data_IF_210928713866
#
_entry.id   IF_210928713866
#
_cell.length_a   1.000
_cell.length_b   1.000
_cell.length_c   1.000
_cell.angle_alpha   90.00
_cell.angle_beta   90.00
_cell.angle_gamma   90.00
#
_symmetry.space_group_name_H-M   'P 1'
#
loop_
_entity.id
_entity.type
_entity.pdbx_description
1 polymer ?
#
# COMPACT_ATOMS: atom_id res chain seq x y z
N UNK A 1 -18.74 5.85 4.92
CA UNK A 1 -17.89 5.76 4.87
C UNK A 1 -17.12 6.34 3.64
N UNK A 2 -18.14 6.48 2.54
CA UNK A 2 -17.49 6.63 1.32
C UNK A 2 -17.41 8.60 1.41
N UNK A 3 -17.85 8.98 2.13
CA UNK A 3 -17.70 10.38 2.29
C UNK A 3 -16.62 11.00 3.17
N UNK A 4 -16.22 10.00 4.10
CA UNK A 4 -14.76 9.82 4.73
C UNK A 4 -13.58 10.20 4.23
N UNK A 5 -12.35 11.39 4.49
CA UNK A 5 -11.38 11.55 4.18
C UNK A 5 -10.21 10.27 4.76
N UNK A 6 -9.26 9.82 4.82
CA UNK A 6 -8.54 8.72 5.30
C UNK A 6 -7.93 9.38 6.13
N UNK A 7 -7.91 9.01 7.75
CA UNK A 7 -6.77 9.25 8.27
C UNK A 7 -5.80 7.99 8.09
N UNK A 8 -4.68 8.41 8.47
CA UNK A 8 -3.14 7.44 7.97
C UNK A 8 -2.76 6.84 9.35
N UNK A 9 -2.56 5.69 10.00
CA UNK A 9 -1.75 4.92 10.62
C UNK A 9 -0.83 4.08 10.51
N UNK A 10 0.08 4.22 10.79
CA UNK A 10 1.51 3.43 10.92
C UNK A 10 1.96 2.82 12.09
N UNK A 11 0.41 2.00 12.82
CA UNK A 11 0.83 1.45 13.75
C UNK A 11 0.93 -0.34 13.12
N UNK A 12 1.04 -0.66 11.83
CA UNK A 12 1.46 -1.99 11.14
C UNK A 12 2.57 -1.90 10.19
N UNK A 13 3.30 -0.79 10.33
CA UNK A 13 4.21 -0.44 9.06
C UNK A 13 5.11 -1.80 9.05
N UNK A 14 5.60 -2.48 8.10
CA UNK A 14 7.04 -3.65 8.18
C UNK A 14 8.34 -2.95 8.19
N UNK A 15 9.13 -3.01 9.26
CA UNK A 15 10.33 -2.16 9.18
C UNK A 15 11.16 -3.58 9.58
N UNK A 16 11.41 -4.63 8.82
CA UNK A 16 12.23 -5.84 8.48
C UNK A 16 13.11 -5.49 7.58
N UNK A 17 13.40 -4.57 6.63
CA UNK A 17 14.54 -4.46 5.86
C UNK A 17 14.34 -5.18 4.45
N UNK A 18 12.68 -5.43 4.48
CA UNK A 18 13.12 -5.89 2.81
C UNK A 18 12.63 -5.35 1.79
N UNK A 19 12.49 -5.46 0.81
CA UNK A 19 12.04 -4.64 -0.52
C UNK A 19 10.56 -3.50 -0.73
N UNK A 20 9.73 -4.81 0.32
CA UNK A 20 8.97 -3.56 1.04
C UNK A 20 8.27 -3.49 2.24
N UNK A 21 9.58 -3.09 2.42
CA UNK A 21 9.46 -2.46 4.03
C UNK A 21 9.66 -1.10 3.99
N UNK A 22 9.35 -0.17 4.83
CA UNK A 22 9.25 1.59 4.88
C UNK A 22 10.84 1.55 5.86
N UNK A 23 11.62 0.64 6.18
CA UNK A 23 13.08 0.79 6.27
C UNK A 23 13.99 -0.12 5.49
N UNK A 24 13.62 -0.36 3.80
CA UNK A 24 13.98 -1.09 2.91
C UNK A 24 14.89 -0.24 2.48
N UNK A 25 16.96 -0.76 2.09
CA UNK A 25 17.83 0.46 2.40
C UNK A 25 17.96 0.94 1.01
N UNK A 26 17.08 0.83 -0.61
CA UNK A 26 16.75 1.26 -1.43
C UNK A 26 16.00 2.97 -1.08
N UNK A 27 15.52 3.20 -0.06
CA UNK A 27 14.80 4.61 0.65
C UNK A 27 15.39 5.49 1.20
N UNK A 28 15.60 6.30 0.44
CA UNK A 28 15.97 7.64 0.88
C UNK A 28 15.55 9.42 1.39
N UNK A 29 15.67 9.79 2.47
CA UNK A 29 15.14 11.09 3.15
C UNK A 29 14.41 11.87 2.28
N UNK A 30 14.35 12.19 0.64
CA UNK A 30 13.78 12.09 -0.11
C UNK A 30 12.04 11.50 -0.97
N UNK A 31 12.02 10.28 -0.34
CA UNK A 31 10.89 9.52 -0.43
C UNK A 31 10.30 9.45 0.90
N UNK A 32 11.02 9.60 1.71
CA UNK A 32 9.89 9.44 2.75
C UNK A 32 9.46 11.02 2.55
N UNK A 33 10.21 12.50 1.95
CA UNK A 33 9.37 13.73 2.07
C UNK A 33 8.19 13.56 0.79
N UNK A 34 8.11 12.99 -0.28
CA UNK A 34 7.34 12.50 -1.52
C UNK A 34 6.25 11.69 -0.36
N UNK A 35 6.60 10.89 -0.22
CA UNK A 35 5.72 9.97 0.57
C UNK A 35 4.34 11.11 1.43
N UNK A 36 5.07 11.31 2.41
CA UNK A 36 4.20 12.49 3.45
C UNK A 36 3.48 13.60 2.67
N UNK A 37 4.04 14.23 1.62
CA UNK A 37 3.47 14.68 0.83
C UNK A 37 2.47 14.40 -0.37
N UNK A 38 2.49 13.22 -0.66
CA UNK A 38 1.22 12.29 -1.15
C UNK A 38 0.18 11.63 -0.24
N UNK A 39 0.91 11.74 1.03
CA UNK A 39 -0.43 10.87 2.37
C UNK A 39 -0.96 12.60 1.97
N UNK A 40 -0.15 13.25 2.74
CA UNK A 40 -1.35 14.85 2.81
C UNK A 40 -2.33 14.63 1.64
N UNK A 41 -1.73 14.85 0.47
CA UNK A 41 -3.20 15.06 -0.86
C UNK A 41 -3.76 14.11 -0.93
N UNK A 42 -3.69 12.59 -0.48
CA UNK A 42 -4.55 11.79 -0.72
C UNK A 42 -5.24 11.83 0.70
N UNK A 43 -5.00 12.65 2.03
CA UNK A 43 -6.33 12.96 3.10
C UNK A 43 -7.35 14.12 2.79
N UNK A 44 -6.63 15.04 1.74
CA UNK A 44 -7.74 16.38 1.42
C UNK A 44 -9.13 15.45 0.47
N UNK A 45 -9.14 13.87 0.06
CA UNK A 45 -10.23 13.49 -0.56
C UNK A 45 -10.78 12.62 0.31
N UNK A 46 -12.13 12.31 -0.32
CA UNK A 46 -12.74 11.40 0.35
C UNK A 46 -12.53 9.93 -0.21
N UNK A 47 -13.37 8.50 0.29
CA UNK A 47 -12.97 7.37 -0.01
C UNK A 47 -13.94 7.44 -1.34
N UNK A 48 -15.00 8.21 -1.77
CA UNK A 48 -15.90 8.16 -2.76
C UNK A 48 -14.38 8.95 -4.24
N UNK A 49 -14.13 9.61 -4.05
CA UNK A 49 -13.31 10.65 -4.53
C UNK A 49 -12.07 9.24 -5.07
N UNK A 50 -11.75 9.06 -4.47
CA UNK A 50 -10.65 8.40 -4.19
C UNK A 50 -10.47 6.55 -4.91
N UNK A 51 -11.86 6.49 -4.52
CA UNK A 51 -12.43 4.88 -5.60
C UNK A 51 -12.11 5.13 -6.93
N UNK A 52 -12.98 6.62 -7.21
CA UNK A 52 -13.67 6.93 -8.00
C UNK A 52 -12.67 7.34 -9.83
N UNK A 53 -11.66 7.98 -9.11
CA UNK A 53 -9.81 8.52 -9.82
C UNK A 53 -8.97 7.45 -9.80
N UNK A 54 -8.54 7.14 -11.36
CA UNK A 54 -7.94 6.20 -10.97
C UNK A 54 -6.05 6.52 -10.92
N UNK A 55 -6.19 7.90 -11.23
CA UNK A 55 -4.72 8.17 -10.32
C UNK A 55 -4.49 7.94 -9.23
N UNK A 56 -5.36 7.55 -8.35
CA UNK A 56 -4.98 6.77 -6.40
C UNK A 56 -4.89 5.59 -6.74
N UNK A 57 -4.53 4.88 -7.98
CA UNK A 57 -4.96 3.38 -7.86
C UNK A 57 -5.28 3.02 -6.42
N UNK A 58 -6.54 3.29 -6.26
CA UNK A 58 -7.12 2.94 -4.58
C UNK A 58 -8.46 2.04 -5.22
N UNK A 59 -7.81 0.36 -4.54
CA UNK A 59 -8.18 -0.62 -4.94
C UNK A 59 -8.00 -1.53 -4.43
N UNK A 60 -8.93 -2.74 -3.87
CA UNK A 60 -8.31 -3.99 -3.38
C UNK A 60 -6.98 -4.72 -4.51
N UNK A 61 -6.39 -5.44 -3.47
CA UNK A 61 -5.33 -6.22 -4.15
C UNK A 61 -5.79 -7.92 -4.23
N UNK A 62 -5.39 -8.32 -5.51
CA UNK A 62 -5.66 -10.08 -5.76
C UNK A 62 -4.34 -9.89 -5.52
N UNK A 63 -4.25 -11.41 -4.88
CA UNK A 63 -2.70 -11.86 -4.09
C UNK A 63 -2.39 -12.55 -5.44
N UNK A 64 -3.60 -13.47 -6.59
CA UNK A 64 -2.82 -14.15 -7.50
C UNK A 64 -2.32 -13.01 -8.65
N UNK A 65 -2.13 -12.03 -8.69
CA UNK A 65 -1.45 -10.61 -9.25
C UNK A 65 -0.63 -10.40 -9.05
N UNK A 66 0.18 -10.37 -7.76
CA UNK A 66 0.96 -9.67 -7.11
C UNK A 66 2.24 -11.20 -6.61
N UNK A 67 3.59 -10.44 -6.45
CA UNK A 67 4.70 -10.91 -6.08
C UNK A 67 4.97 -11.25 -4.67
N UNK A 68 4.18 -10.15 -4.11
CA UNK A 68 4.11 -10.38 -2.69
C UNK A 68 3.41 -11.29 -1.46
N UNK A 69 3.73 -11.83 -0.95
CA UNK A 69 3.37 -13.04 -0.05
C UNK A 69 1.86 -12.25 0.50
N UNK A 70 0.90 -13.10 0.18
CA UNK A 70 -0.53 -12.90 1.40
C UNK A 70 0.22 -12.78 2.82
N UNK A 71 0.88 -14.15 2.95
CA UNK A 71 1.19 -14.33 4.47
C UNK A 71 2.17 -12.93 5.15
N UNK A 72 3.04 -12.91 4.54
CA UNK A 72 3.89 -11.17 4.92
C UNK A 72 2.93 -9.97 5.29
N UNK A 73 2.27 -9.91 4.67
CA UNK A 73 0.62 -8.65 4.68
C UNK A 73 0.40 -9.32 6.51
N UNK A 74 0.14 -10.09 6.31
CA UNK A 74 -0.37 -10.95 7.51
C UNK A 74 0.50 -10.70 8.55
N UNK A 75 1.55 -11.49 8.61
CA UNK A 75 2.83 -11.63 10.00
C UNK A 75 2.75 -10.14 10.18
N UNK A 76 2.87 -9.04 9.07
CA UNK A 76 2.84 -7.69 9.61
C UNK A 76 1.87 -6.87 10.88
N UNK A 77 0.49 -7.94 10.78
CA UNK A 77 -0.73 -7.09 11.44
C UNK A 77 -0.87 -8.10 12.74
N UNK A 78 -0.15 -9.95 12.49
CA UNK A 78 -0.41 -10.81 13.51
C UNK A 78 0.71 -11.33 14.10
N UNK A 79 1.94 -10.95 13.71
CA UNK A 79 3.32 -10.92 13.82
C UNK A 79 3.32 -12.77 13.40
N UNK A 80 2.35 -13.34 13.16
CA UNK A 80 2.49 -15.02 12.52
C UNK A 80 1.66 -14.89 11.69
N UNK A 81 1.52 -15.71 11.13
CA UNK A 81 0.40 -16.10 9.87
C UNK A 81 -0.39 -18.08 10.05
N UNK A 82 -1.06 -17.61 10.30
CA UNK A 82 -2.52 -19.13 10.49
C UNK A 82 -3.21 -19.16 10.11
N UNK A 83 -3.09 -18.09 8.51
CA UNK A 83 -4.47 -18.49 7.18
C UNK A 83 -5.35 -17.52 7.30
N UNK A 84 -5.38 -16.62 8.06
CA UNK A 84 -6.06 -15.49 8.42
C UNK A 84 -6.34 -15.12 6.80
N UNK A 85 -7.70 -14.60 6.74
CA UNK A 85 -8.57 -13.84 5.58
C UNK A 85 -9.75 -12.88 5.84
N UNK A 86 -9.58 -12.09 7.22
CA UNK A 86 -10.63 -11.65 7.48
C UNK A 86 -10.42 -10.12 7.82
N UNK A 87 -8.92 -9.49 6.63
CA UNK A 87 -8.54 -8.08 6.34
C UNK A 87 -8.86 -8.16 4.34
N UNK A 88 -9.23 -7.06 3.94
CA UNK A 88 -9.25 -6.74 2.90
C UNK A 88 -8.16 -5.92 2.33
N UNK A 89 -7.06 -6.10 1.60
CA UNK A 89 -5.64 -5.69 1.34
C UNK A 89 -6.23 -4.57 0.44
N UNK A 90 -5.48 -3.07 0.57
CA UNK A 90 -5.85 -2.15 -0.81
C UNK A 90 -4.39 -1.39 -1.04
N UNK A 91 -4.41 -1.05 -1.78
CA UNK A 91 -2.97 -0.20 -2.31
C UNK A 91 -3.84 1.43 -3.12
N UNK A 92 -2.47 2.48 -2.42
CA UNK A 92 -2.71 3.54 -3.46
C UNK A 92 -1.52 3.77 -3.62
N UNK A 93 -1.66 4.39 -4.69
CA UNK A 93 -0.54 5.39 -6.18
C UNK A 93 -0.10 6.45 -4.99
N UNK A 94 1.29 6.82 -4.47
CA UNK A 94 1.82 7.61 -4.04
C UNK A 94 2.34 8.68 -4.58
N UNK A 95 3.19 8.38 -4.68
CA UNK A 95 4.19 8.97 -6.70
C UNK A 95 5.14 8.21 -7.26
N UNK A 96 5.28 8.67 -8.28
CA UNK A 96 6.18 7.88 -9.39
C UNK A 96 5.47 6.49 -9.65
N UNK A 97 5.92 5.52 -9.75
CA UNK A 97 5.37 4.29 -9.52
C UNK A 97 5.39 3.27 -7.55
N UNK A 98 5.54 4.01 -7.19
CA UNK A 98 5.13 3.58 -5.60
C UNK A 98 4.08 3.24 -5.06
N UNK A 99 3.94 2.85 -3.97
CA UNK A 99 2.34 1.77 -3.50
C UNK A 99 2.60 1.95 -2.41
N UNK A 100 1.88 2.17 -1.56
CA UNK A 100 1.32 1.60 -0.34
C UNK A 100 0.14 1.17 -0.28
N UNK A 101 0.60 -0.27 0.43
CA UNK A 101 -0.34 -1.06 0.95
C UNK A 101 -0.95 -1.50 1.99
N UNK A 102 -2.13 -1.31 2.54
CA UNK A 102 -2.96 -1.51 3.81
C UNK A 102 -4.19 -2.23 3.58
N UNK A 103 -4.78 -2.04 4.39
CA UNK A 103 -6.65 -1.96 5.06
C UNK A 103 -6.74 -0.65 5.51
N UNK A 104 -8.37 -0.98 5.39
CA UNK A 104 -9.44 0.09 5.62
C UNK A 104 -9.55 -0.32 6.94
N UNK A 105 -9.74 0.53 8.04
CA UNK A 105 -10.89 -0.05 8.97
C UNK A 105 -11.76 1.51 10.12
N UNK A 106 -12.95 1.40 9.98
CA UNK A 106 -13.41 2.24 10.22
C UNK A 106 -12.84 3.62 9.80
N UNK A 107 -12.57 3.85 8.58
CA UNK A 107 -11.92 4.99 8.22
C UNK A 107 -10.78 5.39 8.33
N UNK A 108 -10.05 4.28 8.84
CA UNK A 108 -8.56 4.89 8.99
C UNK A 108 -8.09 3.79 8.12
N UNK A 109 -7.04 3.99 7.30
CA UNK A 109 -5.64 3.31 6.20
C UNK A 109 -4.68 3.47 6.80
N UNK A 110 -4.62 1.60 7.19
CA UNK A 110 -3.56 1.67 8.33
C UNK A 110 -2.41 1.14 7.10
N UNK A 111 -1.48 1.75 7.01
CA UNK A 111 0.04 1.63 6.31
C UNK A 111 0.84 0.00 6.72
N UNK A 112 1.09 -0.83 5.97
CA UNK A 112 1.66 -2.29 6.10
C UNK A 112 2.79 -2.25 5.71
N UNK A 113 2.85 -2.40 4.28
CA UNK A 113 3.94 -2.10 3.24
C UNK A 113 3.94 -1.07 2.58
N UNK A 114 5.37 -0.70 1.75
CA UNK A 114 5.53 0.03 1.06
C UNK A 114 6.40 -0.46 0.10
N UNK A 115 6.00 -0.47 -1.39
CA UNK A 115 6.78 -1.07 -2.64
C UNK A 115 7.09 0.36 -3.54
N UNK A 116 8.00 1.13 -3.10
CA UNK A 116 8.77 1.97 -3.80
C UNK A 116 9.08 1.74 -5.36
N UNK A 117 9.23 0.98 -5.91
CA UNK A 117 9.74 0.22 -7.14
C UNK A 117 8.64 -0.68 -7.75
N UNK A 118 7.13 -0.25 -7.26
CA UNK A 118 6.06 -0.76 -8.34
C UNK A 118 6.19 -2.58 -8.53
N UNK A 119 7.60 -3.33 -7.69
CA UNK A 119 7.92 -4.60 -7.54
C UNK A 119 6.97 -5.55 -7.12
N UNK A 120 6.16 -4.94 -6.69
CA UNK A 120 4.56 -5.86 -6.26
C UNK A 120 3.41 -6.49 -7.17
N UNK A 121 3.83 -6.17 -8.52
CA UNK A 121 2.82 -6.50 -9.60
C UNK A 121 3.93 -7.43 -10.64
N UNK A 122 3.38 -8.84 -10.85
CA UNK A 122 4.22 -9.24 -12.22
C UNK A 122 4.10 -8.39 -13.28
N UNK A 123 5.26 -7.78 -14.04
CA UNK A 123 4.99 -7.52 -15.13
C UNK A 123 4.81 -8.55 -16.04
N UNK A 124 3.55 -8.09 -17.06
CA UNK A 124 3.83 -8.90 -17.70
C UNK A 124 4.61 -8.56 -19.07
N UNK A 125 6.26 -9.14 -19.53
CA UNK A 125 6.74 -8.76 -20.61
C UNK A 125 6.21 -8.06 -21.79
N UNK A 126 5.92 -7.35 -21.84
CA UNK A 126 5.67 -6.98 -22.91
C UNK A 126 6.99 -6.84 -24.37
N UNK A 127 6.64 -8.26 -24.56
CA UNK A 127 7.45 -8.87 -25.47
C UNK A 127 7.21 -7.74 -26.35
N UNK A 128 8.47 -6.71 -26.77
CA UNK A 128 8.28 -5.82 -27.83
C UNK A 128 7.73 -6.29 -29.48
N UNK A 129 6.45 -6.61 -30.16
CA UNK A 129 6.13 -6.87 -31.37
C UNK A 129 6.94 -5.69 -32.11
#
# INVERSE_FOLDING_TARGET
>A
MKELKPVFSFDYVSLKGGTFCFNGSSLGRKDYTKLIQALKNISSHTYKTLNDEYRFHFHNINWDDVTISESDFYKCIYNEYNGEKDITPYQFKVFEEARIIGFLYKGVFYLVMFDRGHNAYKRKDRKKK
#
